data_IF_499880165125
#
_entry.id   IF_499880165125
#
_cell.length_a   1.000
_cell.length_b   1.000
_cell.length_c   1.000
_cell.angle_alpha   90.00
_cell.angle_beta   90.00
_cell.angle_gamma   90.00
#
_symmetry.space_group_name_H-M   'P 1'
#
loop_
_entity.id
_entity.type
_entity.pdbx_description
1 polymer ?
#
# COMPACT_ATOMS: atom_id res chain seq x y z
N UNK A 1 -10.77 -13.91 -16.54
CA UNK A 1 -10.49 -13.78 -14.85
C UNK A 1 -11.26 -12.97 -14.31
N UNK A 2 -11.51 -13.50 -13.11
CA UNK A 2 -12.58 -12.45 -12.23
C UNK A 2 -11.67 -11.74 -11.29
N UNK A 3 -11.75 -10.20 -11.75
CA UNK A 3 -10.76 -9.34 -11.21
C UNK A 3 -10.61 -9.54 -9.44
N UNK A 4 -11.53 -9.78 -9.02
CA UNK A 4 -11.48 -10.52 -7.48
C UNK A 4 -10.33 -11.05 -7.27
N UNK A 5 -9.52 -12.24 -7.81
CA UNK A 5 -8.32 -13.10 -7.89
C UNK A 5 -7.35 -12.31 -7.65
N UNK A 6 -7.31 -11.18 -8.52
CA UNK A 6 -6.23 -10.09 -8.29
C UNK A 6 -6.24 -9.52 -6.76
N UNK A 7 -7.00 -9.32 -5.95
CA UNK A 7 -7.11 -8.58 -4.76
C UNK A 7 -6.50 -9.97 -3.71
N UNK A 8 -7.09 -11.33 -3.63
CA UNK A 8 -6.40 -12.07 -3.31
C UNK A 8 -5.26 -12.69 -3.30
N UNK A 9 -4.40 -12.77 -4.66
CA UNK A 9 -2.88 -12.64 -5.04
C UNK A 9 -2.56 -11.37 -3.72
N UNK A 10 -2.73 -10.26 -4.12
CA UNK A 10 -2.66 -8.95 -3.61
C UNK A 10 -2.08 -8.67 -2.32
N UNK A 11 -3.19 -9.42 -1.60
CA UNK A 11 -3.39 -9.69 -0.04
C UNK A 11 -2.01 -10.81 0.62
N UNK A 12 -2.11 -11.73 -0.37
CA UNK A 12 -0.96 -12.95 -0.24
C UNK A 12 -0.14 -12.16 -0.11
N UNK A 13 0.64 -11.53 -1.29
CA UNK A 13 1.92 -10.98 -1.14
C UNK A 13 2.07 -9.70 -0.44
N UNK A 14 1.07 -8.81 0.24
CA UNK A 14 1.26 -8.05 1.43
C UNK A 14 1.33 -8.77 2.65
N UNK A 15 1.14 -10.00 2.76
CA UNK A 15 1.00 -10.25 4.10
C UNK A 15 2.93 -11.36 4.32
N UNK A 16 3.30 -11.68 3.05
CA UNK A 16 4.87 -11.96 2.93
C UNK A 16 5.23 -10.67 2.67
N UNK A 17 5.02 -9.83 2.50
CA UNK A 17 5.61 -8.59 2.27
C UNK A 17 5.94 -7.57 3.96
N UNK A 18 5.05 -7.75 4.60
CA UNK A 18 5.40 -7.27 5.71
C UNK A 18 6.53 -8.89 6.80
N UNK A 19 6.18 -9.58 6.51
CA UNK A 19 7.14 -10.46 7.19
C UNK A 19 8.86 -10.22 6.63
N UNK A 20 8.77 -10.18 5.34
CA UNK A 20 10.14 -9.74 4.38
C UNK A 20 10.60 -8.37 4.83
N UNK A 21 10.03 -7.39 5.11
CA UNK A 21 10.47 -6.34 5.70
C UNK A 21 10.82 -6.23 6.95
N UNK A 22 10.05 -6.72 7.52
CA UNK A 22 10.30 -6.78 8.80
C UNK A 22 11.48 -7.61 9.57
N UNK A 23 12.40 -8.66 8.73
CA UNK A 23 13.29 -9.40 8.40
C UNK A 23 14.38 -8.12 8.07
N UNK A 24 14.42 -7.73 6.85
CA UNK A 24 15.74 -6.68 6.45
C UNK A 24 15.09 -5.91 6.99
N UNK A 25 14.35 -5.32 7.92
CA UNK A 25 14.76 -3.71 8.62
C UNK A 25 15.51 -4.03 10.10
N UNK A 26 15.96 -5.86 10.93
CA UNK A 26 16.13 -6.27 11.70
C UNK A 26 17.78 -6.68 11.59
N UNK A 27 17.79 -6.81 10.01
CA UNK A 27 19.21 -8.04 9.93
C UNK A 27 19.57 -7.33 8.64
N UNK A 28 19.20 -6.49 7.78
CA UNK A 28 20.28 -5.75 6.77
C UNK A 28 20.17 -4.34 6.76
N UNK A 29 18.91 -3.71 7.25
CA UNK A 29 18.69 -2.47 6.78
C UNK A 29 18.45 -1.55 8.11
N UNK A 30 19.37 -0.57 9.47
CA UNK A 30 19.03 -0.52 9.96
C UNK A 30 18.41 0.99 10.35
N UNK A 31 18.53 1.66 9.35
CA UNK A 31 18.20 3.12 9.08
C UNK A 31 16.67 3.46 8.11
N UNK A 32 15.38 3.29 8.59
CA UNK A 32 14.38 3.16 8.17
C UNK A 32 14.10 4.35 6.98
N UNK A 33 14.52 5.66 6.35
CA UNK A 33 14.65 6.15 5.43
C UNK A 33 15.15 5.38 4.60
N UNK A 34 16.35 5.18 4.35
CA UNK A 34 17.27 4.10 3.03
C UNK A 34 16.15 2.76 3.34
N UNK A 35 15.22 2.22 3.91
CA UNK A 35 14.24 1.12 3.72
C UNK A 35 13.42 1.97 3.15
N UNK A 36 13.11 2.62 3.07
CA UNK A 36 11.43 3.17 2.78
C UNK A 36 11.85 3.79 1.30
N UNK A 37 12.89 4.75 1.09
CA UNK A 37 13.47 5.14 -0.25
C UNK A 37 13.98 3.37 -1.01
N UNK A 38 14.35 2.77 -0.97
CA UNK A 38 15.06 1.22 -1.61
C UNK A 38 13.69 0.57 -2.16
N UNK A 39 12.65 0.62 -1.23
CA UNK A 39 11.57 0.11 -1.34
C UNK A 39 10.16 0.74 -2.59
N UNK A 40 10.46 2.00 -2.03
CA UNK A 40 9.74 2.59 -3.29
C UNK A 40 9.75 3.00 -4.63
N UNK A 41 11.61 2.56 -4.53
CA UNK A 41 12.61 2.83 -5.80
C UNK A 41 12.05 1.08 -6.66
N UNK A 42 12.11 0.60 -5.55
CA UNK A 42 11.48 -1.20 -6.38
C UNK A 42 10.06 -0.71 -6.69
N UNK A 43 9.21 -0.33 -6.37
CA UNK A 43 8.02 0.01 -6.52
C UNK A 43 7.68 0.59 -7.86
N UNK A 44 8.56 2.04 -8.09
CA UNK A 44 8.43 2.40 -9.28
C UNK A 44 9.32 1.75 -10.34
N UNK A 45 10.03 0.85 -10.17
CA UNK A 45 10.96 -0.38 -11.07
C UNK A 45 9.90 -1.24 -11.73
N UNK A 46 8.64 -2.00 -10.99
CA UNK A 46 8.60 -2.38 -11.46
C UNK A 46 6.96 -2.05 -12.31
N UNK A 47 6.63 -0.89 -11.86
CA UNK A 47 5.59 0.18 -12.19
C UNK A 47 5.81 0.48 -13.40
N UNK A 48 6.94 1.04 -13.76
CA UNK A 48 7.10 2.05 -15.07
C UNK A 48 7.28 0.69 -16.77
N UNK A 49 7.56 -0.33 -16.37
CA UNK A 49 7.73 -0.88 -17.82
C UNK A 49 5.70 -1.04 -18.10
N UNK A 50 5.00 -1.50 -17.36
CA UNK A 50 3.30 -1.65 -18.14
C UNK A 50 2.91 0.01 -18.08
N UNK A 51 3.62 0.86 -17.68
CA UNK A 51 2.94 2.30 -18.35
C UNK A 51 4.03 2.71 -19.14
N UNK A 52 5.09 2.14 -19.43
CA UNK A 52 5.43 2.91 -20.97
C UNK A 52 4.66 1.76 -22.20
N UNK A 53 4.18 0.52 -21.81
CA UNK A 53 3.85 -0.18 -22.60
C UNK A 53 2.25 -0.28 -22.87
N UNK A 54 1.62 0.64 -22.25
CA UNK A 54 0.23 0.99 -22.08
C UNK A 54 0.32 2.67 -22.76
N UNK A 55 1.38 3.09 -23.05
CA UNK A 55 1.21 4.46 -24.04
C UNK A 55 0.83 5.64 -23.00
N UNK A 56 1.24 5.07 -21.26
CA UNK A 56 0.14 6.62 -20.78
C UNK A 56 0.67 7.82 -20.76
N UNK A 57 -0.24 8.77 -20.89
CA UNK A 57 0.33 10.15 -21.07
C UNK A 57 0.24 11.07 -19.87
N UNK A 58 0.51 11.71 -19.44
CA UNK A 58 0.46 13.21 -18.24
C UNK A 58 -1.20 13.64 -18.00
N UNK A 59 -1.30 13.29 -17.30
CA UNK A 59 -2.95 13.39 -16.54
C UNK A 59 -3.04 15.26 -16.75
N UNK A 60 -4.54 15.62 -16.95
CA UNK A 60 -4.61 17.04 -17.20
C UNK A 60 -4.92 17.44 -16.34
N UNK A 61 -5.35 16.43 -15.08
CA UNK A 61 -5.62 17.46 -13.60
C UNK A 61 -4.65 16.31 -12.48
N UNK A 62 -3.87 17.04 -11.96
CA UNK A 62 -3.04 16.58 -10.74
C UNK A 62 -3.53 16.26 -9.07
N UNK A 63 -4.88 16.78 -8.90
CA UNK A 63 -5.35 17.61 -7.68
C UNK A 63 -5.21 15.97 -6.72
N UNK A 64 -6.25 14.97 -7.33
CA UNK A 64 -6.24 13.78 -6.55
C UNK A 64 -4.91 12.64 -6.38
N UNK A 65 -4.28 12.90 -7.69
CA UNK A 65 -2.98 12.41 -7.94
C UNK A 65 -1.95 13.05 -6.75
N UNK A 66 -1.83 14.35 -6.52
CA UNK A 66 -1.03 14.51 -5.53
C UNK A 66 -1.50 14.56 -4.07
N UNK A 67 -3.12 14.34 -3.88
CA UNK A 67 -3.72 14.10 -2.56
C UNK A 67 -2.83 13.01 -2.29
N UNK A 68 -3.56 11.89 -2.94
CA UNK A 68 -3.29 10.17 -2.82
C UNK A 68 -1.99 10.24 -2.76
N UNK A 69 -0.91 10.84 -3.36
CA UNK A 69 0.49 10.36 -3.23
C UNK A 69 1.10 11.09 -1.67
N UNK A 70 0.68 12.52 -1.69
CA UNK A 70 1.23 13.19 0.03
C UNK A 70 0.49 11.89 0.89
N UNK A 71 -0.97 11.74 1.12
CA UNK A 71 -1.23 10.92 2.26
C UNK A 71 -0.47 9.39 1.61
N UNK A 72 -0.35 8.67 1.13
CA UNK A 72 0.18 7.76 0.48
C UNK A 72 2.13 7.73 1.16
N UNK A 73 2.59 8.71 0.98
CA UNK A 73 3.85 8.86 1.74
C UNK A 73 3.54 9.04 2.87
N UNK A 74 3.08 10.19 3.63
CA UNK A 74 2.70 9.70 4.96
C UNK A 74 2.57 8.49 5.97
N UNK A 75 1.20 7.42 5.31
CA UNK A 75 1.36 6.11 5.31
C UNK A 75 2.36 5.72 5.48
N UNK A 76 3.17 5.56 4.57
CA UNK A 76 4.27 4.76 3.80
C UNK A 76 5.08 5.08 5.14
N UNK A 77 5.96 6.46 5.82
CA UNK A 77 6.56 6.75 6.50
C UNK A 77 6.27 6.37 8.05
N UNK A 78 4.49 6.65 8.35
CA UNK A 78 4.26 5.99 9.31
C UNK A 78 4.63 4.73 9.88
N UNK A 79 3.80 3.71 8.86
CA UNK A 79 4.18 2.24 8.55
C UNK A 79 5.55 1.64 8.76
N UNK A 80 6.40 2.65 8.20
CA UNK A 80 8.20 1.58 8.30
C UNK A 80 8.44 2.05 9.62
N UNK A 81 8.09 3.08 10.14
CA UNK A 81 8.76 3.81 11.68
C UNK A 81 7.61 2.42 12.86
N UNK A 82 6.60 2.40 12.39
CA UNK A 82 5.90 1.29 13.14
C UNK A 82 6.47 -0.03 13.17
N UNK A 83 6.91 -0.35 11.59
CA UNK A 83 7.55 -1.77 11.38
C UNK A 83 8.45 -1.55 11.82
N UNK A 84 9.60 -0.72 12.36
CA UNK A 84 11.05 -0.84 13.02
C UNK A 84 10.94 -1.12 14.49
N UNK A 85 9.69 -0.70 14.85
CA UNK A 85 9.35 -0.65 16.24
C UNK A 85 8.49 -1.77 17.03
N UNK A 86 7.61 -2.13 16.35
CA UNK A 86 6.57 -3.32 16.32
C UNK A 86 6.98 -4.61 16.04
N UNK A 87 6.54 -5.52 16.59
CA UNK A 87 6.65 -7.28 16.03
C UNK A 87 5.29 -7.57 14.81
N UNK A 88 5.49 -8.48 14.27
CA UNK A 88 4.78 -8.76 12.57
C UNK A 88 3.33 -8.92 13.72
N UNK A 89 3.42 -9.81 14.52
CA UNK A 89 1.89 -10.22 15.57
C UNK A 89 1.07 -9.10 16.34
N UNK A 90 1.66 -7.93 16.04
CA UNK A 90 1.11 -6.26 16.50
C UNK A 90 1.13 -5.92 15.48
N UNK A 91 2.05 -5.89 14.30
CA UNK A 91 2.08 -5.27 13.47
C UNK A 91 0.65 -5.29 12.48
N UNK A 92 0.55 -6.87 11.80
CA UNK A 92 -0.07 -7.34 11.14
C UNK A 92 -1.60 -7.13 11.48
N UNK A 93 -2.40 -6.93 12.74
CA UNK A 93 -3.60 -7.29 12.65
C UNK A 93 -3.68 -5.59 13.00
N UNK A 94 -3.00 -4.98 13.49
CA UNK A 94 -3.36 -3.43 13.47
C UNK A 94 -3.34 -2.76 12.45
N UNK A 95 -2.54 -2.95 11.11
CA UNK A 95 -2.66 -2.83 9.66
C UNK A 95 -3.57 -2.93 8.80
N UNK A 96 -4.36 -4.41 9.12
CA UNK A 96 -5.58 -4.63 8.92
C UNK A 96 -6.85 -3.95 8.99
N UNK A 97 -7.06 -3.29 10.03
CA UNK A 97 -7.55 -2.33 10.25
C UNK A 97 -7.81 -0.92 9.18
N UNK A 98 -7.05 -0.90 8.44
CA UNK A 98 -6.87 0.02 7.32
C UNK A 98 -7.84 -1.16 6.18
N UNK A 99 -8.52 -1.76 6.31
CA UNK A 99 -9.64 -2.22 5.22
C UNK A 99 -11.04 -1.86 5.92
N UNK A 100 -11.56 -2.06 7.21
CA UNK A 100 -12.24 -1.04 7.97
C UNK A 100 -12.59 0.47 7.57
N UNK A 101 -11.19 1.12 7.65
CA UNK A 101 -11.40 2.76 7.32
C UNK A 101 -11.50 3.18 6.08
N UNK A 102 -11.22 2.28 5.27
CA UNK A 102 -11.06 2.30 3.52
C UNK A 102 -12.49 1.81 3.15
N UNK A 103 -13.39 1.16 3.61
CA UNK A 103 -15.03 0.86 3.73
C UNK A 103 -15.69 2.04 4.36
N UNK A 104 -15.39 2.46 5.42
CA UNK A 104 -16.03 3.41 5.83
C UNK A 104 -15.75 5.12 4.86
N UNK A 105 -14.60 5.29 4.48
CA UNK A 105 -13.58 6.57 3.44
C UNK A 105 -14.77 6.20 2.41
N UNK A 106 -14.77 5.17 1.71
CA UNK A 106 -15.29 5.02 0.27
C UNK A 106 -16.77 4.77 0.65
N UNK A 107 -17.42 4.71 1.65
CA UNK A 107 -19.09 4.96 1.98
C UNK A 107 -19.21 6.79 1.84
N UNK A 108 -18.18 7.59 2.58
CA UNK A 108 -17.97 8.58 3.12
C UNK A 108 -17.79 9.54 1.56
N UNK A 109 -17.06 9.42 0.84
CA UNK A 109 -16.03 9.93 -0.17
C UNK A 109 -16.68 9.21 -1.27
N UNK A 110 -17.00 8.46 -1.43
CA UNK A 110 -16.77 7.86 -3.26
C UNK A 110 -18.85 7.47 -3.14
N UNK A 111 -19.47 7.56 -1.84
CA UNK A 111 -21.09 7.42 -2.02
C UNK A 111 -21.16 6.00 -1.87
N UNK A 112 -20.44 4.92 -1.82
CA UNK A 112 -20.84 3.58 -1.59
C UNK A 112 -21.51 3.02 -1.05
N UNK A 113 -22.68 2.92 -1.72
CA UNK A 113 -24.05 2.33 -0.43
C UNK A 113 -23.55 0.24 -0.05
N UNK A 114 -23.40 0.30 1.65
CA UNK A 114 -22.84 -0.45 2.01
C UNK A 114 -24.61 -1.84 2.28
N UNK A 115 -24.41 -2.39 1.64
CA UNK A 115 -25.65 -3.49 1.76
C UNK A 115 -24.99 -4.75 2.05
N UNK A 116 -26.27 -5.96 2.64
CA UNK A 116 -26.05 -7.21 3.44
C UNK A 116 -25.23 -7.95 2.42
N UNK A 117 -25.03 -8.31 1.26
CA UNK A 117 -24.79 -8.39 -0.44
C UNK A 117 -24.03 -7.69 -0.75
N UNK A 118 -22.76 -7.69 -0.44
CA UNK A 118 -21.75 -7.12 -1.72
C UNK A 118 -21.19 -7.75 -2.79
N UNK A 119 -21.59 -7.28 -3.92
CA UNK A 119 -20.83 -8.07 -5.15
C UNK A 119 -20.08 -7.68 -5.63
#
# INVERSE_FOLDING_TARGET
MPFYVFAWIASIAYGFDIVMSKLTSKHAISNPWLFNFLWTFMVILFTLPPAFASHVGIPHDWSDILVAAFLGALASIFFVLALYKLDVSVLAPLFNFRSVFSVALGALFVGEILTQEQR
#
